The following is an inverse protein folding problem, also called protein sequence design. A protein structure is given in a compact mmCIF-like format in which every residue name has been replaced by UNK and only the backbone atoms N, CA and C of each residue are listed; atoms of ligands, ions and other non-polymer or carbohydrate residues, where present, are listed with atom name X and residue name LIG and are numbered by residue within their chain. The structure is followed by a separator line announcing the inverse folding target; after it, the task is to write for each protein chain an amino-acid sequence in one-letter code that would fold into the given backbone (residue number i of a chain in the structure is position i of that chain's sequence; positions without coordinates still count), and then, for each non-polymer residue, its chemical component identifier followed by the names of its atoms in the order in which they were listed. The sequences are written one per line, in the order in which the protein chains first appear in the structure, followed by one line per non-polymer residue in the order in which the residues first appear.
data_IF_221822596327
#
_entry.id   IF_221822596327
#
_cell.length_a   1.000
_cell.length_b   1.000
_cell.length_c   1.000
_cell.angle_alpha   90.00
_cell.angle_beta   90.00
_cell.angle_gamma   90.00
#
_symmetry.space_group_name_H-M   'P 1'
#
loop_
_entity.id
_entity.type
_entity.pdbx_description
1 polymer ?
#
# COMPACT_ATOMS: atom_id res chain seq x y z
N UNK A 1 -9.79 -20.49 -4.60
CA UNK A 1 -10.48 -19.42 -4.27
C UNK A 1 -10.17 -19.77 -2.42
N UNK A 2 -9.77 -18.71 -1.48
CA UNK A 2 -9.35 -19.08 -0.37
C UNK A 2 -10.65 -17.87 0.86
N UNK A 3 -10.59 -18.37 1.82
CA UNK A 3 -12.06 -18.04 2.87
C UNK A 3 -11.94 -16.33 2.66
N UNK A 4 -11.12 -16.23 2.96
CA UNK A 4 -10.88 -14.16 2.55
C UNK A 4 -9.82 -13.50 2.41
N UNK A 5 -10.53 -12.80 1.31
CA UNK A 5 -10.30 -11.72 0.28
C UNK A 5 -9.81 -10.07 0.94
N UNK A 6 -8.30 -10.23 0.77
CA UNK A 6 -8.03 -9.48 1.75
C UNK A 6 -8.48 -7.84 0.65
N UNK A 7 -8.63 -6.61 1.43
CA UNK A 7 -9.00 -5.01 0.98
C UNK A 7 -7.54 -4.74 0.57
N UNK A 8 -7.64 -4.03 -0.42
CA UNK A 8 -6.55 -3.03 -1.69
C UNK A 8 -6.25 -1.84 -0.52
N UNK A 9 -5.39 -1.81 -0.19
CA UNK A 9 -4.57 -0.23 0.57
C UNK A 9 -4.11 0.45 -1.02
N UNK A 10 -4.85 1.18 -1.51
CA UNK A 10 -4.57 1.74 -2.35
C UNK A 10 -4.83 3.67 -2.95
N UNK A 11 -3.81 4.26 -2.47
CA UNK A 11 -4.06 5.77 -2.45
C UNK A 11 -4.03 6.44 -3.62
N UNK A 12 -4.08 5.10 -4.84
CA UNK A 12 -3.90 5.31 -6.56
C UNK A 12 -5.25 6.31 -6.93
N UNK A 13 -6.40 5.76 -6.17
CA UNK A 13 -7.58 6.22 -6.99
C UNK A 13 -7.93 7.36 -6.71
N UNK A 14 -7.25 8.21 -5.53
CA UNK A 14 -7.63 9.79 -5.16
C UNK A 14 -6.77 10.29 -6.14
N UNK A 15 -5.47 9.87 -6.27
CA UNK A 15 -4.60 11.17 -6.79
C UNK A 15 -4.68 10.65 -8.35
N UNK A 16 -5.46 9.60 -9.11
CA UNK A 16 -5.42 9.68 -10.10
C UNK A 16 -7.09 10.91 -10.50
N UNK A 17 -7.36 10.86 -9.41
CA UNK A 17 -9.16 11.36 -9.53
C UNK A 17 -8.66 13.00 -9.37
N UNK A 18 -7.50 13.32 -8.73
CA UNK A 18 -7.27 14.91 -8.38
C UNK A 18 -6.39 15.19 -9.21
N UNK A 19 -5.96 14.74 -9.69
CA UNK A 19 -4.69 14.49 -10.76
C UNK A 19 -5.59 15.24 -12.19
N UNK A 20 -6.84 14.34 -12.50
CA UNK A 20 -7.55 14.79 -13.45
C UNK A 20 -8.40 15.87 -13.38
N UNK A 21 -8.48 16.22 -12.23
CA UNK A 21 -9.54 17.12 -11.82
C UNK A 21 -8.35 18.30 -12.31
N UNK A 22 -7.51 18.38 -11.94
CA UNK A 22 -6.42 19.79 -11.94
C UNK A 22 -6.31 19.79 -13.33
N UNK A 23 -5.59 18.26 -14.00
CA UNK A 23 -5.58 18.53 -15.66
C UNK A 23 -6.81 19.26 -16.38
N UNK A 24 -7.80 19.17 -16.27
CA UNK A 24 -8.96 19.69 -16.49
C UNK A 24 -9.07 21.18 -16.53
N UNK A 25 -9.39 21.24 -15.39
CA UNK A 25 -9.25 22.56 -14.59
C UNK A 25 -8.99 23.44 -15.12
N UNK A 26 -7.01 23.17 -15.22
CA UNK A 26 -5.88 24.01 -15.85
C UNK A 26 -6.02 24.27 -17.21
N UNK A 27 -5.85 22.95 -18.11
CA UNK A 27 -6.38 23.27 -19.28
C UNK A 27 -7.42 24.00 -19.88
N UNK A 28 -9.11 24.07 -19.12
CA UNK A 28 -9.89 24.35 -19.48
C UNK A 28 -9.70 26.35 -19.27
N UNK A 29 -8.47 26.58 -18.54
CA UNK A 29 -8.32 27.97 -18.11
C UNK A 29 -7.23 28.39 -19.37
N UNK A 30 -6.40 27.69 -19.82
CA UNK A 30 -5.69 27.86 -20.13
C UNK A 30 -6.03 28.28 -21.93
N UNK A 31 -6.98 27.30 -22.14
CA UNK A 31 -7.92 27.15 -23.69
C UNK A 31 -8.58 28.71 -23.34
N UNK A 32 -9.42 29.29 -22.28
CA UNK A 32 -10.03 30.21 -22.58
C UNK A 32 -8.85 31.27 -22.43
N UNK A 33 -7.97 31.35 -21.63
CA UNK A 33 -7.20 32.50 -22.45
C UNK A 33 -6.52 32.61 -23.44
N UNK A 34 -6.27 31.14 -24.26
CA UNK A 34 -5.47 30.89 -25.55
C UNK A 34 -6.47 31.23 -26.70
N UNK A 35 -7.59 31.12 -26.26
CA UNK A 35 -8.68 31.07 -27.23
C UNK A 35 -9.21 33.22 -27.57
N UNK A 36 -8.49 33.70 -26.32
CA UNK A 36 -8.88 35.28 -26.09
C UNK A 36 -7.79 36.14 -26.94
N UNK A 37 -6.46 35.37 -26.50
CA UNK A 37 -5.04 36.04 -27.36
C UNK A 37 -5.04 35.86 -29.02
N UNK A 38 -5.82 34.50 -29.13
CA UNK A 38 -5.98 34.19 -30.76
C UNK A 38 -6.91 34.74 -31.34
N UNK A 39 -8.02 35.29 -30.79
CA UNK A 39 -8.99 36.32 -31.53
C UNK A 39 -8.27 37.54 -31.38
N UNK A 40 -7.23 38.31 -30.34
CA UNK A 40 -7.07 39.66 -30.43
C UNK A 40 -6.04 39.30 -31.02
N UNK A 41 -4.70 38.52 -31.63
CA UNK A 41 -4.19 38.27 -32.81
C UNK A 41 -4.64 38.65 -33.91
N UNK A 42 -5.99 38.16 -34.38
CA UNK A 42 -6.37 37.85 -35.51
C UNK A 42 -7.14 39.17 -35.78
N UNK A 43 -7.19 39.85 -34.58
CA UNK A 43 -7.68 41.74 -34.51
C UNK A 43 -6.73 42.20 -34.99
N UNK A 44 -5.55 42.25 -35.00
CA UNK A 44 -4.64 43.00 -35.49
C UNK A 44 -3.80 43.35 -33.99
N UNK A 45 -4.35 42.84 -32.62
CA UNK A 45 -3.88 43.43 -31.12
C UNK A 45 -3.12 42.28 -30.59
N UNK A 46 -2.10 42.87 -30.76
CA UNK A 46 -0.76 41.47 -30.06
C UNK A 46 -0.59 42.07 -28.72
N UNK A 47 -0.86 41.12 -27.25
CA UNK A 47 -0.13 41.10 -26.41
C UNK A 47 0.91 40.09 -26.00
N UNK A 48 2.08 41.31 -26.42
CA UNK A 48 3.13 40.06 -26.49
C UNK A 48 3.18 39.46 -24.72
N UNK A 49 3.08 40.45 -23.54
CA UNK A 49 2.71 39.93 -22.08
C UNK A 49 1.97 38.70 -22.18
N UNK A 50 0.82 38.94 -22.18
CA UNK A 50 0.15 37.23 -22.33
C UNK A 50 0.46 36.27 -23.29
N UNK A 51 0.83 36.60 -24.34
CA UNK A 51 1.45 35.51 -25.44
C UNK A 51 2.66 34.82 -24.42
N UNK A 52 3.44 35.81 -23.96
CA UNK A 52 4.63 35.21 -23.06
C UNK A 52 4.43 34.20 -22.13
N UNK A 53 3.47 35.04 -21.42
CA UNK A 53 2.80 34.34 -19.84
C UNK A 53 2.09 33.17 -20.51
N UNK A 54 1.43 33.15 -21.71
CA UNK A 54 0.96 31.76 -22.07
C UNK A 54 1.42 30.43 -22.17
N UNK A 55 2.84 30.76 -22.56
CA UNK A 55 3.46 29.59 -22.76
C UNK A 55 3.97 28.95 -21.76
N UNK A 56 4.37 29.08 -20.50
CA UNK A 56 4.47 28.10 -19.35
C UNK A 56 3.43 27.68 -18.99
N UNK A 57 2.33 28.43 -19.20
CA UNK A 57 0.82 27.59 -18.34
C UNK A 57 0.67 26.24 -19.44
N UNK A 58 0.65 26.51 -20.76
CA UNK A 58 0.04 25.20 -21.95
C UNK A 58 1.25 23.90 -21.43
N UNK A 59 2.56 24.45 -21.11
CA UNK A 59 3.58 23.61 -20.34
C UNK A 59 3.65 22.89 -19.56
N UNK A 60 3.11 23.83 -18.22
CA UNK A 60 2.10 22.74 -17.02
C UNK A 60 0.88 21.98 -17.68
N UNK A 61 -0.06 22.20 -18.55
CA UNK A 61 -1.35 22.00 -18.65
C UNK A 61 -0.86 20.74 -19.30
N UNK A 62 -0.14 20.85 -20.82
CA UNK A 62 0.64 19.88 -21.09
C UNK A 62 1.29 18.52 -20.40
N UNK A 63 1.64 18.99 -19.51
CA UNK A 63 2.65 18.12 -18.65
C UNK A 63 1.55 17.28 -17.37
N UNK A 64 0.44 18.53 -16.71
CA UNK A 64 -0.59 17.62 -16.25
C UNK A 64 -0.98 16.51 -16.77
N UNK A 65 -1.83 16.70 -18.00
CA UNK A 65 -2.16 15.31 -18.64
C UNK A 65 -1.66 14.53 -19.21
N UNK A 66 0.01 14.75 -19.66
CA UNK A 66 0.90 13.37 -19.59
C UNK A 66 1.10 12.34 -18.22
N UNK A 67 0.87 12.98 -17.16
CA UNK A 67 1.36 12.90 -15.98
C UNK A 67 -0.31 11.53 -15.50
N UNK A 68 -1.50 12.84 -16.09
CA UNK A 68 -2.48 12.10 -16.12
C UNK A 68 -3.21 10.26 -16.61
N UNK A 69 -2.04 10.62 -17.96
CA UNK A 69 -2.69 9.64 -19.10
C UNK A 69 -1.46 8.32 -18.65
N UNK A 70 -0.54 9.14 -18.29
CA UNK A 70 0.63 8.09 -18.20
C UNK A 70 0.12 6.84 -16.20
N UNK A 71 -0.24 7.62 -15.77
CA UNK A 71 -1.25 7.12 -14.42
C UNK A 71 -2.65 6.06 -14.52
N UNK A 72 -2.82 6.61 -15.53
CA UNK A 72 -4.09 5.68 -15.89
C UNK A 72 -4.00 4.65 -16.68
N UNK A 73 -2.78 4.60 -17.88
CA UNK A 73 -2.24 3.59 -18.30
C UNK A 73 -1.83 2.31 -17.48
N UNK A 74 -0.94 2.87 -16.53
CA UNK A 74 -0.35 2.15 -15.72
C UNK A 74 -1.51 1.27 -14.76
N UNK A 75 -2.54 2.10 -14.27
CA UNK A 75 -3.76 1.47 -13.59
C UNK A 75 -4.52 0.48 -14.80
N UNK A 76 -4.64 0.82 -15.46
CA UNK A 76 -5.78 -0.03 -16.61
C UNK A 76 -4.97 -0.89 -17.51
N UNK A 77 -4.02 -0.99 -17.60
CA UNK A 77 -2.90 -1.41 -18.70
C UNK A 77 -2.24 -3.25 -17.26
N UNK A 78 -1.85 -2.81 -16.53
CA UNK A 78 -1.16 -3.58 -15.12
C UNK A 78 -2.20 -4.30 -14.47
N UNK A 79 -3.39 -4.18 -14.88
CA UNK A 79 -4.69 -4.98 -14.44
C UNK A 79 -4.87 -5.00 -12.91
N UNK A 80 -5.63 -6.30 -12.41
CA UNK A 80 -6.25 -6.23 -10.78
C UNK A 80 -5.04 -7.07 -10.37
N UNK A 81 -4.65 -6.90 -9.18
CA UNK A 81 -4.35 -7.92 -8.19
C UNK A 81 -4.87 -8.00 -6.97
N UNK A 82 -5.54 -9.47 -6.68
CA UNK A 82 -6.24 -10.24 -5.48
C UNK A 82 -5.63 -10.49 -5.22
N UNK A 83 -5.79 -10.48 -3.44
CA UNK A 83 -4.36 -11.66 -2.09
C UNK A 83 -5.95 -12.28 -1.70
N UNK A 84 -5.81 -13.24 -1.50
CA UNK A 84 -7.10 -14.25 -0.14
C UNK A 84 -5.98 -14.63 0.62
N UNK A 85 -6.36 -14.76 1.76
CA UNK A 85 -5.42 -15.75 3.12
C UNK A 85 -6.65 -16.70 3.70
N UNK A 86 -6.15 -18.09 3.85
CA UNK A 86 -6.69 -19.05 4.73
C UNK A 86 -7.69 -18.90 5.98
N UNK A 87 -7.05 -18.13 6.47
CA UNK A 87 -7.70 -17.65 7.78
C UNK A 87 -7.45 -15.45 7.80
N UNK A 88 -8.30 -15.67 8.81
CA UNK A 88 -8.37 -13.79 9.14
C UNK A 88 -9.30 -13.85 10.54
N UNK A 89 -8.74 -12.86 11.75
CA UNK A 89 -7.18 -12.42 11.44
C UNK A 89 -6.48 -13.77 11.98
N UNK A 90 -4.64 -13.28 11.72
CA UNK A 90 -3.83 -14.01 12.00
C UNK A 90 -3.28 -14.10 13.00
N UNK A 91 -2.54 -14.63 13.46
CA UNK A 91 -1.84 -15.12 14.88
C UNK A 91 0.14 -15.67 14.79
N UNK A 92 0.35 -15.05 15.83
CA UNK A 92 1.87 -15.23 15.64
C UNK A 92 2.14 -17.05 15.95
N UNK A 93 3.13 -17.03 15.04
CA UNK A 93 3.39 -18.59 15.34
C UNK A 93 2.73 -19.33 14.04
N UNK A 94 1.35 -18.73 13.93
CA UNK A 94 0.96 -19.57 12.35
C UNK A 94 1.44 -19.79 11.11
N UNK A 95 1.17 -20.64 10.57
CA UNK A 95 1.02 -20.87 9.00
C UNK A 95 -0.65 -20.45 8.41
N UNK A 96 -0.07 -20.18 7.31
CA UNK A 96 -1.02 -19.82 6.50
C UNK A 96 -1.15 -19.67 4.79
N UNK A 97 -2.06 -20.17 4.27
CA UNK A 97 -1.99 -19.97 3.09
C UNK A 97 -2.56 -18.91 2.01
N UNK A 98 -1.79 -18.25 1.18
CA UNK A 98 -1.90 -16.89 0.81
C UNK A 98 -2.34 -17.37 -0.93
N UNK A 99 -3.77 -17.01 -1.26
CA UNK A 99 -3.44 -17.01 -3.29
C UNK A 99 -3.54 -15.51 -3.70
N UNK A 100 -2.56 -15.27 -4.36
CA UNK A 100 -2.20 -14.31 -5.37
C UNK A 100 -2.78 -14.46 -6.88
N UNK A 101 -3.76 -13.93 -7.08
CA UNK A 101 -4.13 -13.85 -8.53
C UNK A 101 -3.67 -12.35 -9.15
N UNK A 102 -2.92 -12.52 -10.24
CA UNK A 102 -3.00 -11.32 -10.98
C UNK A 102 -3.25 -10.95 -12.46
N UNK A 103 -4.19 -10.58 -12.75
CA UNK A 103 -4.70 -10.26 -14.04
C UNK A 103 -3.99 -9.44 -14.74
N UNK A 104 -3.93 -9.00 -16.24
CA UNK A 104 -3.59 -8.26 -16.81
C UNK A 104 -3.13 -8.50 -18.58
N UNK A 105 -2.40 -7.82 -19.24
CA UNK A 105 -1.92 -8.35 -20.16
C UNK A 105 -0.03 -8.10 -20.38
N UNK A 106 0.75 -8.53 -21.32
CA UNK A 106 1.94 -8.73 -21.39
C UNK A 106 3.09 -8.95 -20.70
N UNK A 107 4.36 -9.25 -20.41
CA UNK A 107 5.05 -9.63 -19.49
C UNK A 107 5.51 -8.75 -18.73
N UNK A 108 5.23 -9.62 -17.61
CA UNK A 108 5.98 -9.04 -16.09
C UNK A 108 7.35 -9.66 -16.03
N UNK A 109 8.14 -8.95 -15.98
CA UNK A 109 9.60 -9.42 -15.44
C UNK A 109 9.74 -9.83 -14.02
N UNK A 110 9.23 -9.00 -13.25
CA UNK A 110 9.42 -9.58 -11.62
C UNK A 110 8.10 -9.25 -11.09
N UNK A 111 7.37 -10.33 -10.47
CA UNK A 111 6.16 -10.05 -9.57
C UNK A 111 6.90 -10.84 -8.01
N UNK A 112 6.60 -9.90 -7.35
CA UNK A 112 6.96 -10.25 -5.59
C UNK A 112 6.32 -10.19 -5.01
N UNK A 113 6.01 -11.19 -3.89
CA UNK A 113 5.06 -10.91 -2.75
C UNK A 113 6.13 -11.06 -1.51
N UNK A 114 5.38 -9.82 -0.79
CA UNK A 114 5.91 -9.57 0.53
C UNK A 114 5.56 -9.68 1.54
N UNK A 115 6.34 -10.10 2.56
CA UNK A 115 5.19 -9.65 4.25
C UNK A 115 6.37 -8.68 4.53
N UNK A 116 5.61 -7.56 5.10
CA UNK A 116 5.96 -6.30 5.75
C UNK A 116 5.51 -6.20 7.11
N UNK A 117 6.02 -5.66 8.32
CA UNK A 117 5.18 -5.22 9.17
C UNK A 117 5.51 -3.86 9.67
N UNK A 118 4.76 -2.90 9.89
CA UNK A 118 5.54 -1.43 10.11
C UNK A 118 5.16 -1.16 11.14
N UNK A 119 6.07 -0.21 12.02
CA UNK A 119 5.72 0.40 13.28
C UNK A 119 5.22 2.15 13.15
N UNK A 120 4.34 2.97 13.43
CA UNK A 120 4.42 4.25 13.21
C UNK A 120 4.22 4.60 14.72
N UNK A 121 4.90 5.96 14.48
CA UNK A 121 4.78 6.24 16.14
C UNK A 121 4.88 8.29 15.87
N UNK A 122 3.80 8.49 16.37
CA UNK A 122 3.91 10.15 16.31
C UNK A 122 3.93 10.59 17.54
N UNK A 123 4.81 11.78 17.67
CA UNK A 123 5.12 12.15 18.90
C UNK A 123 5.25 13.70 18.69
N UNK A 124 5.02 14.56 19.85
CA UNK A 124 5.42 16.05 19.46
C UNK A 124 6.50 16.39 19.26
N UNK A 125 7.45 17.17 18.83
CA UNK A 125 8.78 18.14 18.82
C UNK A 125 8.31 19.65 18.75
N UNK A 126 8.83 19.95 19.97
CA UNK A 126 7.96 21.38 20.24
C UNK A 126 6.56 22.02 19.70
N UNK A 127 6.34 22.88 19.04
CA UNK A 127 4.80 22.88 18.76
C UNK A 127 4.35 22.29 16.95
N UNK A 128 5.33 21.35 16.94
CA UNK A 128 4.89 20.44 15.48
C UNK A 128 4.71 19.01 16.06
N UNK A 129 4.03 18.06 15.11
CA UNK A 129 3.32 17.11 15.22
C UNK A 129 4.10 16.28 14.37
N UNK A 130 4.68 15.27 14.91
CA UNK A 130 6.20 14.54 14.14
C UNK A 130 5.81 12.96 13.80
N UNK A 131 5.40 12.21 12.56
CA UNK A 131 5.05 10.93 12.82
C UNK A 131 6.11 10.32 11.61
N UNK A 132 6.66 9.76 12.33
CA UNK A 132 7.56 8.57 12.13
C UNK A 132 7.00 7.21 11.66
N UNK A 133 7.24 6.57 10.46
CA UNK A 133 6.82 4.99 10.01
C UNK A 133 8.67 4.02 9.82
N UNK A 134 8.75 3.06 10.46
CA UNK A 134 9.57 2.08 10.27
C UNK A 134 9.12 0.78 9.93
N UNK A 135 9.70 0.15 9.17
CA UNK A 135 9.72 -0.87 8.61
C UNK A 135 10.64 -2.35 9.38
N UNK A 136 9.79 -2.82 10.40
CA UNK A 136 10.60 -3.33 11.18
C UNK A 136 10.66 -4.76 10.78
N UNK A 137 9.90 -5.13 10.10
CA UNK A 137 10.09 -6.99 9.20
C UNK A 137 9.53 -6.85 8.69
N UNK A 138 10.57 -7.11 7.29
CA UNK A 138 10.21 -7.77 6.26
C UNK A 138 10.96 -8.91 5.46
N UNK A 139 9.98 -9.69 4.53
CA UNK A 139 10.17 -10.87 4.37
C UNK A 139 9.61 -11.07 2.94
N UNK A 140 10.83 -11.54 2.18
CA UNK A 140 10.23 -11.75 0.38
C UNK A 140 9.25 -13.04 0.43
N UNK A 141 8.78 -13.53 0.06
CA UNK A 141 7.63 -14.68 0.69
C UNK A 141 7.52 -15.65 -0.62
N UNK A 142 7.45 -14.75 -1.76
CA UNK A 142 7.52 -15.84 -3.07
C UNK A 142 8.07 -14.53 -4.56
N UNK A 143 8.85 -14.83 -5.26
CA UNK A 143 9.16 -14.02 -6.92
C UNK A 143 8.87 -14.77 -7.65
N UNK A 144 8.32 -14.45 -8.55
CA UNK A 144 7.88 -14.97 -9.92
C UNK A 144 9.05 -14.03 -11.37
N UNK A 145 9.73 -14.72 -12.15
CA UNK A 145 10.63 -13.62 -13.12
C UNK A 145 9.40 -13.93 -14.62
N UNK A 146 9.66 -13.49 -15.31
CA UNK A 146 9.25 -13.30 -16.93
C UNK A 146 8.05 -13.94 -16.81
N UNK A 147 6.72 -13.55 -16.34
CA UNK A 147 5.57 -14.12 -16.03
C UNK A 147 4.81 -13.02 -17.47
N UNK A 148 4.00 -14.49 -18.48
CA UNK A 148 3.54 -13.60 -18.92
C UNK A 148 2.05 -13.96 -18.70
N UNK A 149 1.66 -12.39 -18.92
CA UNK A 149 0.20 -12.24 -18.40
C UNK A 149 -0.62 -12.55 -19.89
N UNK A 150 -1.95 -13.17 -19.70
CA UNK A 150 -2.62 -13.37 -20.93
C UNK A 150 -3.75 -12.40 -20.79
N UNK A 151 -4.62 -12.01 -21.88
CA UNK A 151 -5.76 -11.20 -21.58
C UNK A 151 -6.77 -12.08 -21.25
N UNK A 152 -7.87 -11.92 -20.34
CA UNK A 152 -8.63 -13.19 -20.24
C UNK A 152 -8.50 -14.29 -19.34
N UNK A 153 -7.73 -14.79 -18.90
CA UNK A 153 -6.60 -15.57 -18.22
C UNK A 153 -5.80 -14.87 -16.87
N UNK A 154 -6.09 -15.18 -15.59
CA UNK A 154 -5.57 -14.66 -14.79
C UNK A 154 -4.17 -15.83 -13.96
N UNK A 155 -3.19 -15.22 -13.68
CA UNK A 155 -1.67 -15.86 -13.04
C UNK A 155 -2.15 -16.28 -11.92
N UNK A 156 -2.78 -17.29 -10.92
CA UNK A 156 -2.99 -17.58 -10.11
C UNK A 156 -2.29 -19.02 -9.08
N UNK A 157 -0.91 -18.20 -8.24
CA UNK A 157 -0.62 -19.01 -7.25
C UNK A 157 -0.54 -19.04 -5.51
N UNK A 158 -0.46 -20.46 -5.06
CA UNK A 158 -0.61 -20.31 -3.68
C UNK A 158 0.52 -20.37 -3.69
N UNK A 159 0.80 -19.53 -1.97
CA UNK A 159 2.10 -20.08 -0.88
C UNK A 159 2.20 -19.70 0.44
N UNK A 160 2.33 -20.22 1.20
CA UNK A 160 2.55 -20.28 2.34
C UNK A 160 3.20 -19.23 3.15
N UNK A 161 2.88 -18.37 4.15
CA UNK A 161 3.71 -17.20 5.08
C UNK A 161 3.34 -17.97 6.38
N UNK A 162 4.53 -17.57 7.14
CA UNK A 162 4.68 -18.01 8.44
C UNK A 162 4.74 -16.63 9.08
N UNK A 163 4.08 -16.48 10.25
CA UNK A 163 3.98 -15.16 11.04
C UNK A 163 4.76 -15.28 12.12
N UNK A 164 6.23 -14.68 12.29
CA UNK A 164 6.80 -14.79 14.06
C UNK A 164 6.38 -14.98 14.49
N UNK A 165 6.28 -16.21 15.80
CA UNK A 165 6.31 -16.25 17.01
C UNK A 165 6.15 -14.76 17.89
N UNK A 166 7.77 -14.77 17.75
CA UNK A 166 7.97 -13.10 18.49
C UNK A 166 7.30 -12.17 17.82
N UNK A 167 6.58 -11.71 16.78
CA UNK A 167 5.90 -10.77 16.37
C UNK A 167 5.14 -10.11 16.83
N UNK A 168 5.01 -8.54 17.03
CA UNK A 168 3.82 -8.15 17.56
C UNK A 168 2.45 -8.23 16.66
N UNK A 169 1.58 -8.60 17.41
CA UNK A 169 0.66 -7.99 17.22
C UNK A 169 0.19 -7.02 16.45
N UNK A 170 -1.14 -7.03 15.50
CA UNK A 170 -1.48 -5.63 14.83
C UNK A 170 -2.25 -4.38 16.24
N UNK A 171 -1.63 -3.25 16.29
CA UNK A 171 -2.00 -2.26 17.67
C UNK A 171 -2.11 -0.82 16.87
N UNK A 172 -3.10 -0.35 17.08
CA UNK A 172 -3.48 1.35 17.03
C UNK A 172 -4.10 1.78 18.20
N UNK A 173 -2.92 2.56 18.81
CA UNK A 173 -3.61 4.11 19.85
C UNK A 173 -3.34 5.64 18.80
N UNK A 174 -3.41 6.43 19.42
CA UNK A 174 -3.74 7.65 19.62
C UNK A 174 -1.96 8.13 18.71
N UNK A 175 -1.41 7.44 19.26
CA UNK A 175 0.08 7.82 18.82
C UNK A 175 1.16 6.93 18.27
N UNK A 176 0.78 5.70 18.64
CA UNK A 176 1.35 4.36 18.14
C UNK A 176 0.62 3.63 17.44
N UNK A 177 1.08 3.02 16.58
CA UNK A 177 0.54 1.75 15.34
C UNK A 177 1.56 0.62 14.54
N UNK A 178 0.95 -0.40 15.09
CA UNK A 178 1.54 -1.30 14.51
C UNK A 178 1.03 -1.87 13.22
N UNK A 179 1.29 -2.09 11.54
CA UNK A 179 0.44 -2.70 10.97
C UNK A 179 1.14 -3.62 10.10
N UNK A 180 0.25 -4.72 9.95
CA UNK A 180 0.79 -6.00 9.19
C UNK A 180 0.07 -5.81 7.94
N UNK A 181 0.89 -6.25 6.83
CA UNK A 181 0.57 -6.36 5.37
C UNK A 181 1.37 -7.04 4.11
N UNK A 182 0.60 -7.62 3.36
CA UNK A 182 1.71 -8.35 2.13
C UNK A 182 1.66 -6.94 1.34
N UNK A 183 2.45 -6.87 0.76
CA UNK A 183 3.03 -5.87 -0.70
C UNK A 183 2.73 -6.91 -2.04
N UNK A 184 2.65 -6.35 -2.86
CA UNK A 184 2.52 -7.18 -4.56
C UNK A 184 3.67 -5.93 -4.78
N UNK A 185 4.67 -6.47 -5.36
CA UNK A 185 5.59 -5.60 -6.25
C UNK A 185 5.87 -6.14 -7.99
N UNK A 186 5.25 -5.45 -8.29
CA UNK A 186 5.58 -5.59 -10.29
C UNK A 186 6.26 -4.78 -11.14
N UNK A 187 7.32 -5.62 -11.68
CA UNK A 187 7.92 -4.85 -13.01
C UNK A 187 7.56 -4.95 -14.19
N UNK A 188 6.46 -4.63 -14.86
CA UNK A 188 6.17 -4.52 -16.37
C UNK A 188 7.70 -4.48 -16.97
N UNK A 189 7.35 -5.21 -18.15
CA UNK A 189 7.70 -5.16 -19.64
C UNK A 189 8.23 -3.64 -19.93
N UNK A 190 7.42 -3.42 -19.76
CA UNK A 190 7.15 -1.82 -21.09
C UNK A 190 6.30 -0.49 -19.77
N UNK A 191 5.73 -1.14 -18.70
CA UNK A 191 5.34 0.09 -17.93
C UNK A 191 6.03 0.22 -17.12
N UNK A 192 5.88 1.55 -16.22
CA UNK A 192 6.15 1.11 -14.62
C UNK A 192 5.76 0.78 -14.02
N UNK A 193 7.28 0.12 -13.24
CA UNK A 193 6.85 -0.96 -11.63
C UNK A 193 5.48 -0.24 -10.80
N UNK A 194 4.60 -1.00 -10.09
CA UNK A 194 3.68 -0.89 -9.37
C UNK A 194 4.15 -1.41 -8.12
N UNK A 195 2.90 -1.22 -6.98
CA UNK A 195 3.15 -1.81 -5.71
C UNK A 195 1.92 -1.68 -4.94
N UNK A 196 1.20 -2.78 -4.88
CA UNK A 196 -0.10 -3.02 -4.09
C UNK A 196 -0.15 -3.30 -3.05
N UNK A 197 -0.93 -2.82 -1.69
CA UNK A 197 -0.69 -3.05 -0.46
C UNK A 197 -1.69 -3.65 0.39
N UNK A 198 -1.89 -4.81 0.70
CA UNK A 198 -3.02 -5.28 1.45
C UNK A 198 -3.18 -5.79 2.97
N UNK A 199 -3.82 -4.68 3.52
CA UNK A 199 -3.76 -4.62 4.93
C UNK A 199 -4.09 -6.08 5.44
N UNK A 200 -3.77 -6.21 6.96
CA UNK A 200 -4.10 -7.65 7.70
C UNK A 200 -3.56 -7.62 8.54
N UNK A 201 -4.65 -8.28 9.54
CA UNK A 201 -4.41 -8.03 11.36
C UNK A 201 -4.08 -9.16 11.57
N UNK A 202 -3.06 -9.58 12.43
CA UNK A 202 -2.65 -10.24 13.31
C UNK A 202 -3.08 -9.98 14.73
N UNK A 203 -3.47 -10.95 15.50
CA UNK A 203 -4.06 -10.56 16.60
C UNK A 203 -2.97 -10.83 17.70
N UNK A 204 -2.89 -10.68 19.02
CA UNK A 204 -2.21 -10.93 20.34
C UNK A 204 -2.23 -12.53 20.29
N UNK A 205 -0.94 -13.28 20.74
CA UNK A 205 -1.37 -14.85 20.76
C UNK A 205 -1.94 -15.05 22.03
N UNK A 206 -3.09 -15.86 22.58
CA UNK A 206 -3.39 -16.24 23.63
C UNK A 206 -2.28 -16.65 24.89
N UNK A 207 -2.10 -15.90 25.90
CA UNK A 207 -1.39 -16.19 26.34
C UNK A 207 -1.80 -17.44 26.92
N UNK A 208 -0.60 -18.65 27.10
CA UNK A 208 -1.02 -19.58 27.71
C UNK A 208 -1.73 -19.14 29.08
N UNK A 209 -2.27 -19.93 29.91
CA UNK A 209 -3.11 -19.75 30.93
C UNK A 209 -1.85 -19.77 31.92
N UNK A 210 -1.63 -18.92 32.67
CA UNK A 210 -0.64 -18.88 33.46
C UNK A 210 -0.54 -19.98 34.44
N UNK A 211 -0.06 -21.40 34.30
CA UNK A 211 -0.20 -22.44 35.00
C UNK A 211 1.25 -22.51 36.16
N UNK A 212 1.76 -21.45 36.53
CA UNK A 212 2.96 -20.83 36.79
C UNK A 212 2.97 -19.95 38.11
N UNK A 213 0.85 -18.99 38.37
CA UNK A 213 0.53 -18.61 39.56
C UNK A 213 -0.09 -19.76 40.72
N UNK A 214 -0.12 -21.02 40.13
CA UNK A 214 -0.91 -21.86 41.15
C UNK A 214 0.20 -22.84 42.03
N UNK A 215 1.74 -22.68 41.34
CA UNK A 215 2.74 -23.46 41.79
C UNK A 215 3.13 -23.19 43.21
N UNK A 216 2.89 -21.39 42.58
CA UNK A 216 3.71 -20.37 44.38
C UNK A 216 2.56 -20.20 45.26
N UNK A 217 1.08 -20.50 45.11
CA UNK A 217 0.20 -20.42 46.09
C UNK A 217 0.23 -21.61 47.35
N UNK A 218 0.88 -23.07 46.59
CA UNK A 218 0.90 -23.69 47.14
C UNK A 218 1.98 -24.45 48.35
N UNK A 219 3.37 -23.47 48.13
CA UNK A 219 4.46 -23.41 49.16
C UNK A 219 4.04 -23.10 50.40
N UNK A 220 3.40 -23.40 51.37
CA UNK A 220 3.27 -23.28 52.71
C UNK A 220 4.17 -24.02 53.70
N UNK A 221 5.53 -24.01 53.80
CA UNK A 221 5.98 -24.58 54.74
C UNK A 221 5.19 -24.66 56.39
N UNK A 222 5.19 -25.72 56.63
CA UNK A 222 4.25 -25.89 57.42
C UNK A 222 5.51 -26.13 59.04
N UNK A 223 5.16 -24.94 59.67
CA UNK A 223 6.29 -25.31 61.25
C UNK A 223 6.12 -26.28 61.64
N UNK A 224 7.29 -26.94 62.24
CA UNK A 224 6.83 -28.26 63.21
C UNK A 224 7.77 -27.26 64.57
N UNK A 225 6.49 -27.02 65.28
CA UNK A 225 6.68 -27.27 66.84
C UNK A 225 7.55 -28.76 67.05
N UNK A 226 8.44 -28.51 67.82
CA UNK A 226 9.09 -29.63 68.39
C UNK A 226 9.54 -28.76 69.82
N UNK A 227 8.96 -29.42 70.61
CA UNK A 227 9.30 -29.65 72.40
C UNK A 227 10.75 -30.02 72.71
N UNK A 228 11.31 -29.66 73.53
CA UNK A 228 11.54 -30.23 74.67
C UNK A 228 13.06 -29.66 74.88
#
# INVERSE_FOLDING_TARGET
ILRYRLPIESPENWTLLGLGLFAALWNAVVVVFGVGAGLDLLGGRSDRLLLTLLVPFIGVGVAAVVLFVRRLIITTAVGTTQVEVSDHPLRPGGRYDVLLAQAGSGLLRELALELQMEEQATFRQGTDTRTETRSVYRRRVSTWNDLQLDPGRRFEERVAIDIPREAMHSFSSEHNQVRWRLVVRGVPARWPSFLRTFPMVVFPSEAAPAADAQSLANGHPSAREGRS
#
